data_IF_118826493040
#
_entry.id   IF_118826493040
#
_cell.length_a   1.000
_cell.length_b   1.000
_cell.length_c   1.000
_cell.angle_alpha   90.00
_cell.angle_beta   90.00
_cell.angle_gamma   90.00
#
_symmetry.space_group_name_H-M   'P 1'
#
loop_
_entity.id
_entity.type
_entity.pdbx_description
1 polymer ?
#
# COMPACT_ATOMS: atom_id res chain seq x y z
N UNK A 1 2.67 -19.61 1.80
CA UNK A 1 3.35 -20.05 3.29
C UNK A 1 2.33 -21.30 3.97
N UNK A 2 3.00 -21.69 4.62
CA UNK A 2 1.92 -22.95 5.60
C UNK A 2 1.48 -21.85 6.63
N UNK A 3 2.13 -21.53 7.52
CA UNK A 3 2.20 -20.71 8.30
C UNK A 3 0.86 -19.40 8.36
N UNK A 4 0.46 -18.67 6.80
CA UNK A 4 -0.30 -17.54 6.55
C UNK A 4 -1.21 -18.30 6.23
N UNK A 5 -1.60 -20.00 5.93
CA UNK A 5 -2.65 -20.50 5.15
C UNK A 5 -3.30 -21.16 6.78
N UNK A 6 -2.61 -21.11 7.55
CA UNK A 6 -3.07 -22.07 9.16
C UNK A 6 -3.79 -20.91 9.44
N UNK A 7 -3.33 -19.91 9.32
CA UNK A 7 -4.13 -18.14 9.76
C UNK A 7 -5.48 -17.51 9.79
N UNK A 8 -5.24 -17.75 8.15
CA UNK A 8 -6.51 -17.84 7.43
C UNK A 8 -7.67 -18.76 7.82
N UNK A 9 -7.26 -20.17 8.24
CA UNK A 9 -8.53 -21.23 8.92
C UNK A 9 -8.75 -21.10 9.76
N UNK A 10 -7.75 -20.42 10.76
CA UNK A 10 -7.67 -19.94 12.33
C UNK A 10 -8.99 -18.85 12.22
N UNK A 11 -8.88 -17.94 11.47
CA UNK A 11 -9.88 -16.77 11.43
C UNK A 11 -10.61 -16.81 10.57
N UNK A 12 -10.80 -17.81 9.65
CA UNK A 12 -12.36 -18.39 9.07
C UNK A 12 -12.21 -17.28 7.56
N UNK A 13 -11.13 -16.57 7.67
CA UNK A 13 -11.55 -16.26 6.01
C UNK A 13 -11.67 -16.67 4.89
N UNK A 14 -12.26 -16.34 3.48
CA UNK A 14 -12.81 -17.07 2.73
C UNK A 14 -12.92 -15.56 1.53
N UNK A 15 -12.48 -15.99 0.38
CA UNK A 15 -12.37 -15.26 -0.54
C UNK A 15 -13.36 -14.26 -1.10
N UNK A 16 -14.01 -13.41 -0.99
CA UNK A 16 -14.58 -12.52 -1.27
C UNK A 16 -14.88 -11.89 -3.28
N UNK A 17 -15.80 -11.68 -3.56
CA UNK A 17 -15.63 -10.80 -4.93
C UNK A 17 -14.99 -9.37 -4.54
N UNK A 18 -14.66 -8.84 -3.80
CA UNK A 18 -13.91 -7.94 -3.50
C UNK A 18 -12.32 -7.68 -3.03
N UNK A 19 -12.36 -8.87 -2.13
CA UNK A 19 -10.71 -9.23 -2.00
C UNK A 19 -10.74 -10.44 -1.34
N UNK A 20 -9.18 -10.99 -1.39
CA UNK A 20 -9.11 -12.57 -1.68
C UNK A 20 -9.00 -12.53 -0.21
N UNK A 21 -8.72 -13.98 -0.01
CA UNK A 21 -8.46 -14.46 1.62
C UNK A 21 -7.06 -13.69 1.99
N UNK A 22 -6.26 -13.81 1.47
CA UNK A 22 -4.54 -13.51 1.47
C UNK A 22 -4.58 -12.04 1.86
N UNK A 23 -5.52 -11.02 1.31
CA UNK A 23 -5.99 -9.72 1.40
C UNK A 23 -6.23 -9.40 2.70
N UNK A 24 -7.77 -9.48 3.28
CA UNK A 24 -7.91 -10.09 4.26
C UNK A 24 -7.14 -10.35 5.56
N UNK A 25 -6.22 -11.19 5.01
CA UNK A 25 -5.00 -11.37 6.59
C UNK A 25 -4.10 -10.84 6.43
N UNK A 26 -3.75 -9.96 5.65
CA UNK A 26 -3.06 -8.58 5.52
C UNK A 26 -3.84 -7.70 6.30
N UNK A 27 -5.17 -7.10 6.16
CA UNK A 27 -5.89 -6.48 6.74
C UNK A 27 -5.59 -6.62 7.92
N UNK A 28 -6.15 -8.06 8.36
CA UNK A 28 -6.10 -8.33 9.51
C UNK A 28 -4.30 -7.70 10.53
N UNK A 29 -3.44 -8.26 9.78
CA UNK A 29 -1.85 -7.87 10.35
C UNK A 29 -1.83 -6.34 10.77
N UNK A 30 -2.28 -5.59 9.42
CA UNK A 30 -2.36 -4.04 9.34
C UNK A 30 -3.27 -3.47 10.78
N UNK A 31 -4.21 -4.09 10.98
CA UNK A 31 -5.23 -3.98 11.74
C UNK A 31 -4.11 -3.98 13.37
N UNK A 32 -3.90 -5.13 13.65
CA UNK A 32 -3.34 -5.70 14.82
C UNK A 32 -1.84 -4.31 15.24
N UNK A 33 -1.06 -4.14 14.26
CA UNK A 33 -0.23 -3.22 14.15
C UNK A 33 -0.49 -2.29 14.12
N UNK A 34 -1.67 -1.28 13.69
CA UNK A 34 -2.48 -0.13 13.76
C UNK A 34 -2.45 -0.15 15.57
N UNK A 35 -3.25 -1.06 15.73
CA UNK A 35 -3.86 -0.90 17.27
C UNK A 35 -2.21 -0.45 18.25
N UNK A 36 -1.48 -0.60 18.41
CA UNK A 36 -0.05 -1.09 18.77
C UNK A 36 0.81 0.34 18.61
N UNK A 37 0.38 0.71 17.37
CA UNK A 37 1.05 2.41 16.75
C UNK A 37 0.00 3.22 17.14
N UNK A 38 -0.78 3.32 17.36
CA UNK A 38 -2.66 3.76 17.78
C UNK A 38 -2.03 3.88 19.62
N UNK A 39 -1.74 2.60 20.30
CA UNK A 39 -1.59 3.04 21.71
C UNK A 39 -0.69 3.67 21.91
N UNK A 40 0.61 3.91 21.34
CA UNK A 40 1.81 5.00 21.24
C UNK A 40 1.60 6.07 20.79
N UNK A 41 0.39 6.90 21.20
CA UNK A 41 -0.09 7.96 20.41
C UNK A 41 0.76 8.33 19.26
N UNK A 42 0.54 7.29 18.23
CA UNK A 42 1.18 7.71 16.48
C UNK A 42 0.02 7.23 15.86
N UNK A 43 0.22 7.73 14.84
CA UNK A 43 -0.73 7.16 13.57
C UNK A 43 0.08 5.98 12.70
N UNK A 44 -0.64 5.26 12.04
CA UNK A 44 -0.04 3.97 11.19
C UNK A 44 -0.30 4.73 9.84
N UNK A 45 1.36 4.84 9.02
CA UNK A 45 1.33 5.26 7.83
C UNK A 45 1.70 3.89 6.80
N UNK A 46 1.27 3.69 5.98
CA UNK A 46 1.49 2.58 5.09
C UNK A 46 1.67 2.67 3.32
N UNK A 47 2.02 1.99 2.59
CA UNK A 47 1.88 2.43 1.46
C UNK A 47 0.59 1.77 1.24
N UNK A 48 -0.14 1.83 -0.77
CA UNK A 48 -1.42 1.52 -1.11
C UNK A 48 -1.92 0.47 -1.59
N UNK A 49 -1.28 -0.37 -0.98
CA UNK A 49 -1.20 -1.90 -0.93
C UNK A 49 -1.85 -2.08 0.28
N UNK A 50 -1.89 -1.52 1.22
CA UNK A 50 -3.07 -1.64 2.13
C UNK A 50 -4.34 -1.40 1.64
N UNK A 51 -5.05 -0.62 0.89
CA UNK A 51 -5.98 -0.71 0.11
C UNK A 51 -6.39 -2.38 -0.20
N UNK A 52 -5.57 -2.97 -0.89
CA UNK A 52 -6.77 -4.61 -1.15
C UNK A 52 -7.33 -5.38 -0.31
N UNK A 53 -7.33 -5.01 1.15
CA UNK A 53 -7.82 -5.58 2.02
C UNK A 53 -8.95 -4.63 2.68
N UNK A 54 -8.65 -3.59 2.66
CA UNK A 54 -9.79 -2.60 3.20
C UNK A 54 -8.39 -2.02 4.54
N UNK A 55 -8.59 -0.62 4.54
CA UNK A 55 -7.94 0.62 5.67
C UNK A 55 -7.59 -0.05 6.93
N UNK A 56 -6.93 0.20 7.93
CA UNK A 56 -7.41 0.05 9.35
C UNK A 56 -7.25 1.72 9.98
N UNK A 57 -8.38 1.61 10.82
CA UNK A 57 -8.76 3.11 11.29
C UNK A 57 -7.70 4.21 11.26
N UNK A 58 -7.64 5.48 10.78
CA UNK A 58 -6.80 6.07 10.85
C UNK A 58 -4.84 6.14 10.52
N UNK A 59 -5.43 5.21 9.87
CA UNK A 59 -4.23 4.93 8.95
C UNK A 59 -4.45 6.34 7.76
N UNK A 60 -2.86 6.54 7.42
CA UNK A 60 -2.48 7.30 6.41
C UNK A 60 -1.75 6.73 5.13
N UNK A 61 -2.21 6.84 3.95
CA UNK A 61 -1.62 5.95 2.96
C UNK A 61 -0.73 6.72 1.58
N UNK A 62 0.13 5.90 1.89
CA UNK A 62 1.53 6.41 0.64
C UNK A 62 1.10 5.89 -0.54
N UNK A 63 0.63 6.68 -1.47
CA UNK A 63 0.32 6.54 -2.85
C UNK A 63 1.52 6.56 -3.73
N UNK A 64 1.97 5.51 -4.34
CA UNK A 64 3.53 5.21 -5.10
C UNK A 64 3.41 4.63 -6.18
N UNK A 65 1.83 3.52 -6.29
CA UNK A 65 1.88 2.78 -7.60
C UNK A 65 0.78 3.77 -8.83
N UNK A 66 0.38 4.52 -8.16
CA UNK A 66 0.28 5.76 -9.55
C UNK A 66 -1.34 6.87 -7.93
N UNK A 67 -1.73 7.41 -8.79
CA UNK A 67 -2.99 8.00 -8.14
C UNK A 67 -3.86 8.07 -7.56
N UNK A 68 -4.36 6.46 -8.19
CA UNK A 68 -5.67 5.96 -7.58
C UNK A 68 -5.73 5.62 -6.23
N UNK A 69 -4.62 5.21 -5.65
CA UNK A 69 -4.62 4.58 -4.14
C UNK A 69 -4.83 6.05 -3.13
N UNK A 70 -4.30 6.81 -4.02
CA UNK A 70 -5.02 8.40 -2.86
C UNK A 70 -6.15 9.02 -3.05
N UNK A 71 -6.25 8.77 -4.09
CA UNK A 71 -7.97 8.81 -4.62
C UNK A 71 -9.13 8.20 -3.45
N UNK A 72 -8.80 7.20 -3.85
CA UNK A 72 -9.14 6.06 -2.56
C UNK A 72 -9.44 6.25 -1.47
N UNK A 73 -7.98 6.10 -0.87
CA UNK A 73 -7.97 6.73 0.52
C UNK A 73 -8.82 8.08 0.78
N UNK A 74 -8.58 9.55 -0.12
CA UNK A 74 -9.30 10.35 0.20
C UNK A 74 -11.09 9.94 0.45
N UNK A 75 -11.48 9.19 -0.45
CA UNK A 75 -13.01 8.65 -0.72
C UNK A 75 -13.56 8.19 0.74
N UNK A 76 -12.25 7.14 0.85
CA UNK A 76 -12.64 6.47 2.30
C UNK A 76 -12.32 7.57 4.02
N UNK A 77 -12.03 8.67 3.62
CA UNK A 77 -11.61 10.03 4.20
C UNK A 77 -10.47 9.90 5.04
N UNK A 78 -9.64 8.83 5.03
CA UNK A 78 -8.08 8.74 4.87
C UNK A 78 -7.11 10.12 4.69
N UNK A 79 -5.97 10.06 5.21
CA UNK A 79 -4.48 11.03 5.07
C UNK A 79 -4.30 10.30 3.87
N UNK A 80 -3.61 10.96 2.96
CA UNK A 80 -2.93 10.44 1.57
C UNK A 80 -1.84 10.94 1.64
N UNK A 81 -0.40 10.21 1.28
CA UNK A 81 0.86 10.99 0.75
C UNK A 81 0.78 10.58 -0.81
N UNK A 82 0.95 11.44 -1.63
CA UNK A 82 0.53 11.21 -3.17
C UNK A 82 2.38 11.36 -3.29
N UNK A 83 3.09 10.42 -3.68
CA UNK A 83 4.19 9.66 -4.58
C UNK A 83 3.96 9.17 -5.24
N UNK A 84 3.69 8.78 -6.56
CA UNK A 84 3.19 8.43 -8.25
C UNK A 84 4.30 8.10 -9.00
N UNK A 85 5.00 6.85 -8.45
CA UNK A 85 6.02 6.35 -9.49
C UNK A 85 6.05 7.59 -10.63
N UNK A 86 5.39 7.29 -11.76
CA UNK A 86 5.40 8.11 -12.85
C UNK A 86 5.95 9.39 -13.18
N UNK A 87 5.56 10.34 -11.77
CA UNK A 87 5.97 11.85 -11.24
C UNK A 87 7.55 11.59 -10.87
N UNK A 88 7.26 11.30 -9.57
CA UNK A 88 8.15 11.20 -8.30
C UNK A 88 9.84 10.20 -8.57
N UNK A 89 9.26 9.07 -9.10
CA UNK A 89 10.54 8.46 -9.34
C UNK A 89 11.24 8.20 -10.18
N UNK A 90 12.81 9.11 -10.36
CA UNK A 90 13.59 9.48 -11.24
C UNK A 90 14.20 8.21 -11.91
N UNK A 91 14.14 6.95 -11.51
CA UNK A 91 14.55 5.65 -12.12
C UNK A 91 13.61 5.19 -13.30
N UNK A 92 11.82 6.03 -13.24
CA UNK A 92 10.90 5.39 -14.19
C UNK A 92 11.47 5.92 -15.58
N UNK A 93 11.45 4.95 -16.26
CA UNK A 93 12.02 4.83 -18.12
C UNK A 93 11.15 5.85 -18.46
N UNK A 94 10.09 6.35 -18.28
CA UNK A 94 8.88 7.34 -19.14
C UNK A 94 9.21 8.87 -18.43
N UNK A 95 9.66 8.79 -17.30
CA UNK A 95 10.16 10.21 -16.83
C UNK A 95 11.63 10.62 -17.77
N UNK A 96 12.63 9.47 -18.46
CA UNK A 96 13.93 9.93 -19.20
C UNK A 96 13.54 9.65 -20.63
N UNK A 97 12.42 9.22 -20.88
CA UNK A 97 11.47 9.25 -22.24
C UNK A 97 11.30 10.65 -22.77
N UNK A 98 10.43 11.00 -21.53
CA UNK A 98 9.75 12.72 -21.81
C UNK A 98 11.42 13.66 -22.00
N UNK A 99 12.25 13.47 -21.39
CA UNK A 99 13.54 14.44 -21.13
C UNK A 99 14.49 14.07 -23.06
N UNK A 100 13.78 13.31 -23.20
CA UNK A 100 15.15 12.67 -24.70
C UNK A 100 16.30 12.13 -24.27
N UNK A 101 16.48 11.80 -23.12
CA UNK A 101 17.94 11.20 -22.87
C UNK A 101 17.46 9.67 -22.82
N UNK A 102 18.59 8.96 -23.73
CA UNK A 102 18.55 7.67 -24.37
C UNK A 102 18.70 7.49 -22.55
N UNK A 103 17.86 5.93 -21.68
CA UNK A 103 18.00 5.38 -20.86
C UNK A 103 19.36 4.61 -20.91
N UNK A 104 20.28 5.32 -20.34
CA UNK A 104 21.48 4.30 -19.78
C UNK A 104 21.15 3.23 -18.98
N UNK A 105 21.03 2.46 -18.83
CA UNK A 105 20.17 1.24 -18.13
C UNK A 105 20.57 0.83 -16.66
N UNK A 106 21.25 1.58 -15.87
CA UNK A 106 22.01 2.28 -15.00
C UNK A 106 21.08 2.72 -13.41
N UNK A 107 19.93 2.16 -13.18
CA UNK A 107 19.52 3.08 -11.66
C UNK A 107 20.71 3.45 -10.81
N UNK A 108 20.70 4.36 -10.56
CA UNK A 108 21.60 4.82 -9.60
C UNK A 108 20.74 4.96 -8.63
N UNK A 109 20.67 4.34 -7.52
CA UNK A 109 20.17 4.54 -6.15
C UNK A 109 21.68 4.95 -5.20
N UNK A 110 20.83 6.20 -5.05
CA UNK A 110 21.72 7.29 -3.87
C UNK A 110 21.01 6.96 -2.28
#
# INVERSE_FOLDING_TARGET
MPTCQAKIRELGLKDTPKHSKENQLQTYFMSEVGKVINDRGRKMLGWDEMLEGGLAPGATVMSWTGVKGGIEAARLHHDAIMTPIQYLYFSNPTYNRIKGTKSLGRCLYI
#
